data_IF_821488869711
#
_entry.id   IF_821488869711
#
_cell.length_a   1.000
_cell.length_b   1.000
_cell.length_c   1.000
_cell.angle_alpha   90.00
_cell.angle_beta   90.00
_cell.angle_gamma   90.00
#
_symmetry.space_group_name_H-M   'P 1'
#
loop_
_entity.id
_entity.type
_entity.pdbx_description
1 polymer ?
#
# COMPACT_ATOMS: atom_id res chain seq x y z
N UNK A 1 -14.54 -15.40 -1.23
CA UNK A 1 -13.13 -15.09 -1.41
C UNK A 1 -12.68 -13.93 -1.77
N UNK A 2 -11.99 -13.44 -1.03
CA UNK A 2 -11.63 -12.29 -0.52
C UNK A 2 -10.10 -12.15 -2.40
N UNK A 3 -10.37 -11.88 -3.07
CA UNK A 3 -8.88 -11.95 -4.17
C UNK A 3 -7.78 -11.51 -3.53
N UNK A 4 -6.90 -12.40 -3.66
CA UNK A 4 -5.37 -12.28 -3.06
C UNK A 4 -5.25 -10.99 -3.72
N UNK A 5 -4.38 -9.84 -2.26
CA UNK A 5 -4.16 -8.52 -3.06
C UNK A 5 -2.36 -9.12 -2.58
N UNK A 6 -1.41 -8.69 -3.45
CA UNK A 6 -0.23 -8.50 -2.91
C UNK A 6 0.42 -6.71 -2.89
N UNK A 7 1.13 -6.86 -2.34
CA UNK A 7 1.90 -4.95 -2.51
C UNK A 7 3.70 -5.72 -3.13
N UNK A 8 4.15 -4.70 -3.65
CA UNK A 8 5.39 -4.45 -4.23
C UNK A 8 6.10 -3.11 -4.49
N UNK A 9 7.53 -2.39 -3.90
CA UNK A 9 7.75 -1.39 -4.16
C UNK A 9 7.89 -0.80 -5.61
N UNK A 10 7.27 -0.05 -5.74
CA UNK A 10 6.87 0.38 -7.44
C UNK A 10 8.63 1.55 -7.63
N UNK A 11 9.68 1.50 -7.34
CA UNK A 11 10.95 1.76 -7.27
C UNK A 11 12.14 0.39 -6.62
N UNK A 12 12.90 0.42 -7.37
CA UNK A 12 13.80 -0.41 -7.06
C UNK A 12 15.11 -0.14 -6.24
N UNK A 13 15.48 1.46 -6.33
CA UNK A 13 16.35 2.38 -5.37
C UNK A 13 15.11 2.77 -4.09
N UNK A 14 15.98 2.16 -3.21
CA UNK A 14 15.71 3.03 -1.85
C UNK A 14 16.46 4.15 -1.96
N UNK A 15 15.75 5.29 -1.57
CA UNK A 15 16.25 6.66 -0.94
C UNK A 15 16.07 6.62 0.46
N UNK A 16 17.92 6.62 1.18
CA UNK A 16 17.54 6.87 2.74
C UNK A 16 16.37 8.08 3.09
N UNK A 17 16.58 9.01 2.28
CA UNK A 17 15.54 10.29 3.10
C UNK A 17 14.62 10.32 1.71
N UNK A 18 13.06 9.94 1.22
CA UNK A 18 12.02 10.18 0.39
C UNK A 18 10.93 9.81 0.53
N UNK A 19 10.40 9.89 -0.46
CA UNK A 19 9.18 9.40 -0.48
C UNK A 19 9.10 7.30 -0.84
N UNK A 20 8.67 6.43 -0.38
CA UNK A 20 8.53 4.89 -0.69
C UNK A 20 7.16 4.63 -1.21
N UNK A 21 7.15 4.18 -2.39
CA UNK A 21 5.91 4.46 -3.27
C UNK A 21 5.88 2.26 -3.73
N UNK A 22 4.27 2.11 -3.30
CA UNK A 22 4.48 0.57 -3.56
C UNK A 22 2.89 0.69 -4.64
N UNK A 23 2.99 -0.74 -5.38
CA UNK A 23 2.04 -0.52 -6.15
C UNK A 23 1.42 -2.14 -5.17
N UNK A 24 0.16 -1.60 -5.49
CA UNK A 24 -0.97 -2.96 -5.08
C UNK A 24 -1.45 -3.59 -5.76
N UNK A 25 -1.18 -5.16 -6.01
CA UNK A 25 -1.88 -5.92 -7.01
C UNK A 25 -2.96 -6.84 -6.53
N UNK A 26 -4.16 -6.79 -7.55
CA UNK A 26 -5.25 -8.04 -7.31
C UNK A 26 -5.11 -8.91 -8.88
N UNK A 27 -4.38 -10.17 -8.35
CA UNK A 27 -3.77 -11.13 -9.51
C UNK A 27 -2.58 -10.17 -10.26
N UNK A 28 -2.84 -9.83 -11.76
CA UNK A 28 -1.89 -9.13 -12.16
C UNK A 28 -2.11 -7.95 -12.43
N UNK A 29 -3.14 -7.10 -12.05
CA UNK A 29 -3.39 -5.93 -11.92
C UNK A 29 -2.74 -4.89 -10.77
N UNK A 30 -2.22 -3.87 -11.43
CA UNK A 30 -2.13 -2.54 -10.44
C UNK A 30 -3.80 -1.84 -9.94
N UNK A 31 -4.08 -2.21 -8.76
CA UNK A 31 -5.32 -1.80 -8.10
C UNK A 31 -5.32 -0.22 -7.54
N UNK A 32 -4.30 0.14 -6.54
CA UNK A 32 -3.83 1.19 -6.31
C UNK A 32 -2.35 1.70 -6.24
N UNK A 33 -1.84 2.31 -5.81
CA UNK A 33 -0.35 3.08 -5.04
C UNK A 33 -1.01 3.59 -3.86
N UNK A 34 0.26 2.97 -3.09
CA UNK A 34 0.70 3.70 -1.34
C UNK A 34 1.97 3.92 -1.42
N UNK A 35 1.37 4.99 -0.83
CA UNK A 35 2.65 5.68 -0.35
C UNK A 35 3.15 6.53 1.05
N UNK A 36 4.26 6.30 1.48
CA UNK A 36 4.52 6.91 2.56
C UNK A 36 5.93 7.93 2.51
N UNK A 37 6.15 8.93 3.37
CA UNK A 37 7.10 9.48 4.02
C UNK A 37 8.82 8.75 4.17
N UNK A 38 9.27 9.31 4.36
CA UNK A 38 10.52 8.33 5.01
C UNK A 38 10.57 7.83 6.60
N UNK A 39 9.62 8.64 7.43
CA UNK A 39 9.28 7.96 8.87
C UNK A 39 8.15 7.66 8.48
N UNK A 40 7.12 7.56 7.59
CA UNK A 40 5.61 6.98 7.76
C UNK A 40 4.71 7.78 8.62
N UNK A 41 5.27 9.18 8.56
CA UNK A 41 4.39 10.15 9.30
C UNK A 41 3.21 10.59 8.52
N UNK A 42 3.53 10.81 7.16
CA UNK A 42 2.37 11.62 6.04
C UNK A 42 2.43 9.27 5.19
N UNK A 43 1.47 9.41 4.57
CA UNK A 43 1.09 8.47 3.81
C UNK A 43 -0.40 9.02 3.10
N UNK A 44 -0.30 7.97 2.67
CA UNK A 44 -1.96 8.20 1.42
C UNK A 44 -1.52 7.01 0.20
N UNK A 45 -2.88 6.96 -0.14
CA UNK A 45 -3.14 5.68 -1.12
C UNK A 45 -4.26 6.50 -2.45
N UNK A 46 -3.49 5.92 -3.57
CA UNK A 46 -4.47 5.82 -4.90
C UNK A 46 -5.09 5.18 -5.61
N UNK A 47 -6.20 4.76 -5.82
CA UNK A 47 -7.11 3.89 -6.23
C UNK A 47 -6.70 4.07 -7.99
N UNK A 48 -7.74 2.98 -8.55
CA UNK A 48 -7.44 2.81 -10.11
C UNK A 48 -7.93 3.94 -10.39
N UNK A 49 -9.35 3.74 -9.83
CA UNK A 49 -9.90 5.12 -10.50
C UNK A 49 -9.90 6.66 -10.03
N UNK A 50 -8.96 6.83 -9.80
CA UNK A 50 -8.74 8.30 -9.23
C UNK A 50 -8.51 8.74 -7.84
N UNK A 51 -9.55 7.22 -7.03
CA UNK A 51 -9.72 7.90 -6.05
C UNK A 51 -8.73 8.41 -5.24
N UNK A 52 -8.24 9.20 -4.37
CA UNK A 52 -7.14 9.28 -3.71
C UNK A 52 -7.93 9.18 -1.94
N UNK A 53 -7.03 8.38 -0.58
CA UNK A 53 -7.33 8.88 0.20
C UNK A 53 -6.40 9.19 1.15
N UNK A 54 -6.13 10.28 2.27
CA UNK A 54 -4.87 9.81 3.12
C UNK A 54 -5.37 9.55 4.32
N UNK A 55 -4.44 8.58 5.39
CA UNK A 55 -4.27 7.77 6.24
C UNK A 55 -5.51 6.81 5.96
N UNK A 56 -5.55 5.65 5.36
CA UNK A 56 -6.78 5.00 4.79
C UNK A 56 -6.72 3.65 6.03
N UNK A 57 -6.13 3.70 6.56
CA UNK A 57 -6.41 2.87 8.20
C UNK A 57 -5.45 3.45 9.66
N UNK A 58 -5.88 4.87 9.69
CA UNK A 58 -5.12 5.88 10.62
C UNK A 58 -3.72 5.60 10.04
N UNK A 59 -3.48 4.49 10.68
CA UNK A 59 -1.29 4.85 10.68
C UNK A 59 -0.54 3.92 9.84
N UNK A 60 0.54 4.21 8.99
CA UNK A 60 1.19 3.45 8.35
C UNK A 60 1.30 1.57 8.46
N UNK A 61 1.55 1.97 9.81
CA UNK A 61 1.79 0.42 10.31
C UNK A 61 0.91 -0.56 10.10
N UNK A 62 -0.26 -0.10 10.76
CA UNK A 62 -1.83 -0.51 10.02
C UNK A 62 -1.75 -0.82 8.74
N UNK A 63 -1.18 -0.17 7.88
CA UNK A 63 -1.53 -0.51 6.43
C UNK A 63 -0.20 -1.83 6.14
N UNK A 64 0.69 -1.30 6.37
CA UNK A 64 2.03 -2.45 6.06
C UNK A 64 2.71 -2.88 7.10
N UNK A 65 3.11 -4.11 6.73
CA UNK A 65 4.00 -4.94 7.59
C UNK A 65 5.38 -5.57 7.09
N UNK A 66 6.39 -5.95 7.78
CA UNK A 66 7.71 -5.94 7.33
C UNK A 66 8.69 -4.85 7.02
N UNK A 67 9.78 -4.79 5.58
CA UNK A 67 10.21 -3.78 5.73
C UNK A 67 11.92 -3.79 6.29
N UNK A 68 12.32 -3.05 5.71
CA UNK A 68 13.98 -3.52 5.44
C UNK A 68 14.74 -4.65 4.90
N UNK A 69 15.21 -5.52 6.13
CA UNK A 69 14.95 -7.11 5.38
C UNK A 69 14.13 -7.81 5.27
N UNK A 70 13.27 -7.57 5.56
CA UNK A 70 11.70 -8.45 5.92
C UNK A 70 10.75 -7.98 4.08
N UNK A 71 10.02 -8.98 3.82
CA UNK A 71 9.23 -8.37 2.52
C UNK A 71 8.34 -7.42 2.94
N UNK A 72 7.79 -6.73 2.33
CA UNK A 72 6.66 -5.65 2.66
C UNK A 72 5.38 -6.35 2.28
N UNK A 73 3.97 -6.68 3.48
CA UNK A 73 3.10 -7.24 3.46
C UNK A 73 2.24 -6.07 3.58
N UNK A 74 0.79 -6.55 2.99
CA UNK A 74 -0.75 -6.01 3.45
C UNK A 74 -0.96 -6.39 5.05
N UNK A 75 -0.86 -5.45 5.94
CA UNK A 75 -2.20 -5.95 6.94
C UNK A 75 -3.41 -6.34 6.87
N UNK A 76 -4.16 -7.38 7.79
CA UNK A 76 -5.38 -7.59 7.81
C UNK A 76 -6.36 -6.10 7.29
N UNK A 77 -5.76 -5.49 7.82
CA UNK A 77 -7.27 -4.00 8.28
C UNK A 77 -6.98 -2.78 6.81
N UNK A 78 -5.97 -3.36 5.73
CA UNK A 78 -5.65 -2.96 4.54
C UNK A 78 -6.05 -3.90 3.57
N UNK A 79 -6.57 -5.09 3.94
CA UNK A 79 -7.45 -6.26 2.86
C UNK A 79 -8.34 -5.95 2.94
N UNK A 80 -8.93 -5.38 4.62
CA UNK A 80 -10.40 -5.46 4.45
C UNK A 80 -10.66 -4.01 3.96
N UNK A 81 -9.81 -3.03 3.98
CA UNK A 81 -10.10 -1.86 3.59
C UNK A 81 -10.21 -1.72 1.85
N UNK A 82 -9.20 -2.15 1.12
CA UNK A 82 -9.01 -2.77 -0.33
C UNK A 82 -10.07 -3.10 -0.73
N UNK A 83 -10.56 -4.62 -0.13
CA UNK A 83 -12.03 -4.78 -0.18
C UNK A 83 -13.08 -4.12 -0.24
N UNK A 84 -13.40 -3.47 0.59
CA UNK A 84 -14.35 -2.36 0.06
C UNK A 84 -14.69 -1.73 -0.87
N UNK A 85 -13.45 -1.01 -1.32
CA UNK A 85 -13.06 0.16 -2.08
C UNK A 85 -12.97 -0.53 -4.17
N UNK A 86 -12.27 -1.57 -3.87
CA UNK A 86 -12.04 -2.06 -5.16
C UNK A 86 -12.69 -3.07 -5.42
N UNK A 87 -14.03 -2.77 -6.49
CA UNK A 87 -14.66 -3.43 -6.56
C UNK A 87 -14.31 -4.98 -7.13
N UNK A 88 -15.06 -6.00 -6.96
CA UNK A 88 -14.80 -7.55 -6.71
C UNK A 88 -13.99 -7.62 -8.99
#
# INVERSE_FOLDING_TARGET
MSGQFTIQRATRQRKSFGIYEYEILKGSSIIAQYWHDYRGDEHGIKLADGTTEDWPVGCMTDFLHGGGPEPVTLSPAAIEWLTQRVAL
#
